data_IF_417352889705
#
_entry.id   IF_417352889705
#
_cell.length_a   1.000
_cell.length_b   1.000
_cell.length_c   1.000
_cell.angle_alpha   90.00
_cell.angle_beta   90.00
_cell.angle_gamma   90.00
#
_symmetry.space_group_name_H-M   'P 1'
#
loop_
_entity.id
_entity.type
_entity.pdbx_description
1 polymer ?
#
# COMPACT_ATOMS: atom_id res chain seq x y z
N UNK A 1 -24.23 -14.97 12.75
CA UNK A 1 -22.79 -14.82 13.35
C UNK A 1 -21.96 -14.11 11.95
N UNK A 2 -21.26 -12.90 12.40
CA UNK A 2 -20.38 -12.52 11.39
C UNK A 2 -19.46 -13.42 11.82
N UNK A 3 -18.79 -13.94 10.69
CA UNK A 3 -17.48 -14.42 10.46
C UNK A 3 -16.31 -13.47 10.48
N UNK A 4 -15.18 -14.44 10.66
CA UNK A 4 -13.90 -13.45 11.40
C UNK A 4 -12.99 -12.46 9.98
N UNK A 5 -12.85 -11.41 9.90
CA UNK A 5 -12.29 -11.48 8.53
C UNK A 5 -11.03 -11.93 8.07
N UNK A 6 -10.35 -12.78 9.16
CA UNK A 6 -9.51 -13.79 8.40
C UNK A 6 -9.97 -15.17 7.52
N UNK A 7 -11.09 -15.81 8.52
CA UNK A 7 -12.03 -16.69 7.56
C UNK A 7 -12.59 -16.18 6.54
N UNK A 8 -12.36 -15.13 6.02
CA UNK A 8 -13.43 -14.38 4.57
C UNK A 8 -12.05 -14.61 3.97
N UNK A 9 -11.28 -13.80 4.38
CA UNK A 9 -9.78 -14.08 3.08
C UNK A 9 -9.46 -15.72 2.85
N UNK A 10 -9.30 -16.26 3.62
CA UNK A 10 -9.05 -17.96 3.38
C UNK A 10 -9.89 -18.53 2.24
N UNK A 11 -11.65 -18.18 2.59
CA UNK A 11 -12.31 -18.25 1.65
C UNK A 11 -12.00 -17.70 0.36
N UNK A 12 -11.53 -16.96 -0.10
CA UNK A 12 -11.68 -16.42 -1.30
C UNK A 12 -9.91 -16.20 -1.96
N UNK A 13 -9.81 -16.95 -1.12
CA UNK A 13 -7.59 -17.28 -1.77
C UNK A 13 -7.65 -17.43 -3.36
N UNK A 14 -8.70 -18.18 -4.12
CA UNK A 14 -8.69 -18.65 -5.64
C UNK A 14 -9.05 -17.05 -6.17
N UNK A 15 -10.09 -16.22 -5.62
CA UNK A 15 -10.08 -14.95 -6.51
C UNK A 15 -9.09 -13.92 -6.55
N UNK A 16 -8.23 -13.55 -5.75
CA UNK A 16 -6.97 -13.33 -5.26
C UNK A 16 -6.53 -12.76 -6.86
N UNK A 17 -6.54 -11.34 -7.02
CA UNK A 17 -5.40 -10.85 -7.92
C UNK A 17 -4.22 -9.93 -7.18
N UNK A 18 -2.89 -9.79 -7.63
CA UNK A 18 -1.91 -9.12 -7.35
C UNK A 18 -2.39 -7.58 -7.18
N UNK A 19 -2.68 -6.80 -6.14
CA UNK A 19 -2.61 -5.57 -6.18
C UNK A 19 -1.28 -4.48 -6.24
N UNK A 20 -1.56 -3.68 -7.24
CA UNK A 20 -0.33 -2.97 -7.91
C UNK A 20 -0.19 -1.69 -7.48
N UNK A 21 0.33 -1.32 -6.44
CA UNK A 21 0.56 0.01 -5.63
C UNK A 21 1.56 0.99 -6.54
N UNK A 22 0.71 2.29 -7.07
CA UNK A 22 1.65 3.27 -7.38
C UNK A 22 1.49 4.35 -6.74
N UNK A 23 3.40 5.27 -6.51
CA UNK A 23 3.65 6.47 -5.88
C UNK A 23 4.00 7.60 -6.99
N UNK A 24 3.79 8.72 -6.66
CA UNK A 24 4.27 9.97 -7.38
C UNK A 24 5.59 10.04 -6.93
N UNK A 25 6.53 10.63 -7.76
CA UNK A 25 7.72 10.79 -8.07
C UNK A 25 8.13 11.74 -9.12
N UNK A 26 8.45 12.69 -8.62
CA UNK A 26 8.86 14.14 -9.01
C UNK A 26 8.24 14.40 -10.33
N UNK A 27 6.97 14.20 -10.28
CA UNK A 27 5.53 14.36 -11.01
C UNK A 27 4.78 13.25 -11.86
N UNK A 28 5.08 12.01 -12.00
CA UNK A 28 4.87 11.07 -12.60
C UNK A 28 4.30 9.85 -11.29
N UNK A 29 3.61 9.10 -12.00
CA UNK A 29 2.86 7.90 -11.02
C UNK A 29 3.82 6.78 -11.61
N UNK A 30 4.55 5.90 -10.68
CA UNK A 30 5.61 4.81 -10.50
C UNK A 30 5.18 3.79 -9.99
N UNK A 31 5.01 2.50 -10.31
CA UNK A 31 5.19 1.48 -9.52
C UNK A 31 5.98 1.16 -8.30
N UNK A 32 5.74 0.88 -7.18
CA UNK A 32 6.58 0.83 -6.28
C UNK A 32 6.97 -0.07 -6.29
N UNK A 33 6.91 -1.90 -6.92
CA UNK A 33 7.58 -2.57 -7.21
C UNK A 33 8.92 -2.29 -7.89
N UNK A 34 8.79 -1.76 -8.79
CA UNK A 34 9.95 -1.06 -9.24
C UNK A 34 11.26 -0.58 -8.73
N UNK A 35 11.11 0.08 -7.68
CA UNK A 35 12.28 0.84 -6.86
C UNK A 35 13.19 -0.49 -6.54
N UNK A 36 14.63 0.19 -6.77
CA UNK A 36 15.91 -0.17 -6.92
C UNK A 36 15.95 0.06 -4.68
N UNK A 37 16.91 -1.02 -4.41
CA UNK A 37 17.34 -0.73 -3.39
C UNK A 37 17.16 1.04 -2.66
N UNK A 38 18.20 1.62 -2.99
CA UNK A 38 18.27 2.72 -2.90
C UNK A 38 16.83 3.79 -2.69
N UNK A 39 15.83 3.74 -3.80
CA UNK A 39 14.71 3.97 -3.82
C UNK A 39 13.82 3.59 -2.82
N UNK A 40 13.66 2.21 -2.31
CA UNK A 40 12.67 2.01 -1.30
C UNK A 40 13.58 2.39 -0.46
N UNK A 41 14.80 2.62 0.41
CA UNK A 41 14.96 3.37 1.91
C UNK A 41 14.97 5.20 1.60
N UNK A 42 14.56 5.70 0.60
CA UNK A 42 14.32 6.87 0.46
C UNK A 42 12.75 7.06 0.53
N UNK A 43 11.64 6.09 -0.09
CA UNK A 43 10.31 6.11 0.09
C UNK A 43 10.24 5.92 1.77
N UNK A 44 10.64 5.11 2.27
CA UNK A 44 10.54 5.01 3.91
C UNK A 44 10.92 6.14 4.97
N UNK A 45 11.71 7.08 4.60
CA UNK A 45 11.87 8.25 5.05
C UNK A 45 11.01 8.98 4.39
N UNK A 46 10.22 8.82 3.77
CA UNK A 46 9.08 10.06 3.44
C UNK A 46 8.54 9.86 4.83
N UNK A 47 7.78 11.82 5.18
CA UNK A 47 6.98 11.80 5.79
C UNK A 47 5.51 11.69 5.35
N UNK A 48 4.23 11.28 5.62
CA UNK A 48 2.97 11.25 5.09
C UNK A 48 2.29 12.93 6.37
N UNK A 49 1.64 13.69 5.45
CA UNK A 49 1.14 14.44 6.41
C UNK A 49 -0.49 13.72 7.18
N UNK A 50 -0.36 14.04 8.39
CA UNK A 50 -1.43 13.86 9.03
C UNK A 50 -2.43 14.72 9.56
N UNK A 51 -3.19 14.68 8.73
CA UNK A 51 -4.49 15.53 9.45
C UNK A 51 -4.60 15.56 10.67
N UNK A 52 -4.43 16.67 11.39
CA UNK A 52 -4.50 17.08 12.70
C UNK A 52 -6.31 16.93 12.98
N UNK A 53 -6.59 16.10 14.62
CA UNK A 53 -8.36 15.99 14.07
C UNK A 53 -8.82 17.87 14.90
N UNK A 54 -9.04 18.22 14.09
CA UNK A 54 -9.55 19.53 14.08
C UNK A 54 -11.00 19.48 15.29
N UNK A 55 -10.85 20.41 16.56
CA UNK A 55 -11.33 21.03 17.38
C UNK A 55 -12.82 20.66 17.75
#
# INVERSE_FOLDING_TARGET
MKLTTNQILEQNQELRTKCLVYTRVMGYHRPVESFNIGKKGEHKQRTHFTEGKCC
#
